data_IF_061386857772
#
_entry.id   IF_061386857772
#
_cell.length_a   1.000
_cell.length_b   1.000
_cell.length_c   1.000
_cell.angle_alpha   90.00
_cell.angle_beta   90.00
_cell.angle_gamma   90.00
#
_symmetry.space_group_name_H-M   'P 1'
#
loop_
_entity.id
_entity.type
_entity.pdbx_description
1 polymer ?
#
# COMPACT_ATOMS: atom_id res chain seq x y z
N UNK A 1 6.35 14.30 -10.09
CA UNK A 1 5.39 12.70 -9.80
C UNK A 1 3.79 13.32 -10.21
N UNK A 2 3.14 12.01 -10.38
CA UNK A 2 1.85 12.06 -9.91
C UNK A 2 1.30 10.95 -9.27
N UNK A 3 0.11 10.79 -8.44
CA UNK A 3 -0.19 9.64 -7.85
C UNK A 3 -0.54 8.17 -9.02
N UNK A 4 -0.56 8.30 -10.31
CA UNK A 4 -0.56 7.18 -11.12
C UNK A 4 0.60 6.61 -11.30
N UNK A 5 1.90 7.52 -10.82
CA UNK A 5 3.24 6.80 -10.98
C UNK A 5 3.36 6.20 -10.49
N UNK A 6 2.80 6.32 -9.04
CA UNK A 6 3.68 5.57 -7.73
C UNK A 6 2.26 3.99 -7.64
N UNK A 7 0.82 4.24 -8.59
CA UNK A 7 0.18 3.12 -8.50
C UNK A 7 0.30 2.62 -9.95
N UNK A 8 1.37 2.72 -10.45
CA UNK A 8 1.89 1.75 -11.67
C UNK A 8 2.98 0.63 -11.65
N UNK A 9 3.77 1.36 -10.57
CA UNK A 9 4.69 0.72 -9.74
C UNK A 9 3.93 -0.45 -8.80
N UNK A 10 2.96 0.21 -8.17
CA UNK A 10 2.42 -1.02 -7.29
C UNK A 10 1.38 -2.35 -8.22
N UNK A 11 0.80 -1.52 -9.63
CA UNK A 11 0.46 -2.24 -10.67
C UNK A 11 1.62 -3.19 -11.25
N UNK A 12 2.62 -3.12 -11.33
CA UNK A 12 3.76 -4.02 -11.70
C UNK A 12 4.12 -5.27 -10.33
N UNK A 13 4.40 -4.29 -8.92
CA UNK A 13 3.77 -5.04 -8.34
C UNK A 13 3.55 -6.44 -7.91
N UNK A 14 2.24 -6.19 -8.06
CA UNK A 14 0.80 -6.55 -7.85
C UNK A 14 0.45 -8.18 -9.17
N UNK A 15 1.34 -7.84 -10.17
CA UNK A 15 1.13 -8.39 -10.79
C UNK A 15 2.49 -9.86 -11.69
N UNK A 16 2.06 -10.34 -12.25
CA UNK A 16 2.65 -12.21 -12.69
C UNK A 16 4.24 -11.65 -13.09
N UNK A 17 4.49 -10.32 -13.78
CA UNK A 17 5.52 -9.74 -14.23
C UNK A 17 6.85 -9.37 -13.15
N UNK A 18 6.17 -9.48 -11.96
CA UNK A 18 6.73 -9.06 -11.08
C UNK A 18 7.35 -10.86 -9.91
N UNK A 19 7.13 -11.95 -10.70
CA UNK A 19 7.43 -13.15 -10.12
C UNK A 19 8.56 -13.45 -9.58
N UNK A 20 9.41 -12.60 -10.24
CA UNK A 20 10.52 -12.88 -9.30
C UNK A 20 11.20 -11.54 -8.57
N UNK A 21 10.41 -11.02 -8.29
CA UNK A 21 10.61 -9.65 -7.11
C UNK A 21 9.99 -9.82 -5.56
N UNK A 22 10.53 -9.73 -4.78
CA UNK A 22 10.48 -10.16 -3.57
C UNK A 22 11.27 -9.38 -2.59
N UNK A 23 11.14 -9.04 -1.72
CA UNK A 23 11.73 -8.19 -0.09
C UNK A 23 12.38 -6.83 -1.18
N UNK A 24 12.15 -6.25 -2.25
CA UNK A 24 12.40 -5.02 -2.79
C UNK A 24 11.80 -3.90 -2.31
N UNK A 25 12.55 -2.70 -2.58
CA UNK A 25 12.43 -1.37 -2.33
C UNK A 25 12.06 -0.88 -3.53
N UNK A 26 11.17 0.07 -4.76
CA UNK A 26 10.96 -0.15 -5.46
C UNK A 26 11.04 1.82 -5.28
N UNK A 27 11.71 2.38 -5.84
CA UNK A 27 12.02 3.65 -5.27
C UNK A 27 11.47 4.32 -6.92
N UNK A 28 9.91 5.44 -6.66
CA UNK A 28 9.60 6.02 -7.64
C UNK A 28 9.70 7.29 -7.15
N UNK A 29 10.64 8.07 -7.61
CA UNK A 29 11.00 9.34 -7.19
C UNK A 29 10.76 9.97 -8.52
N UNK A 30 10.56 10.05 -9.25
CA UNK A 30 10.95 10.29 -11.14
C UNK A 30 12.45 10.94 -10.98
N UNK A 31 13.46 10.41 -10.46
CA UNK A 31 14.78 10.47 -10.80
C UNK A 31 15.01 11.86 -9.54
N UNK A 32 14.59 11.99 -8.26
CA UNK A 32 14.89 12.58 -7.48
C UNK A 32 16.62 12.12 -6.48
N UNK A 33 16.28 10.85 -6.42
CA UNK A 33 17.31 10.40 -5.52
C UNK A 33 18.46 9.86 -6.78
N UNK A 34 18.58 9.54 -7.98
CA UNK A 34 19.56 9.61 -8.74
C UNK A 34 19.35 10.34 -10.41
N UNK A 35 20.33 10.64 -11.18
CA UNK A 35 20.09 11.82 -12.45
C UNK A 35 19.24 10.24 -13.36
N UNK A 36 18.42 10.44 -13.60
CA UNK A 36 17.22 9.56 -14.71
C UNK A 36 15.94 10.32 -15.75
N UNK A 37 15.91 9.67 -16.96
CA UNK A 37 14.64 9.99 -17.33
C UNK A 37 13.48 8.99 -16.81
N UNK A 38 12.17 9.09 -17.12
CA UNK A 38 10.59 8.53 -16.39
C UNK A 38 10.97 6.99 -17.14
N UNK A 39 10.11 6.40 -16.21
CA UNK A 39 10.43 4.66 -17.03
C UNK A 39 9.54 4.54 -17.80
N UNK A 40 9.30 3.81 -18.87
CA UNK A 40 8.27 3.54 -20.10
C UNK A 40 7.56 2.76 -19.10
N UNK A 41 5.64 2.51 -19.51
CA UNK A 41 4.84 1.22 -19.42
C UNK A 41 5.07 0.61 -19.46
N UNK A 42 4.50 -0.87 -18.95
CA UNK A 42 4.34 -1.80 -18.78
C UNK A 42 3.06 -2.34 -19.34
N UNK A 43 2.51 -3.67 -20.20
CA UNK A 43 1.62 -4.40 -20.10
C UNK A 43 1.09 -5.04 -18.89
N UNK A 44 0.98 -5.10 -18.15
CA UNK A 44 0.67 -5.66 -16.82
C UNK A 44 -0.96 -6.13 -16.46
N UNK A 45 -1.49 -6.91 -16.43
CA UNK A 45 -2.47 -7.68 -16.14
C UNK A 45 -2.99 -7.82 -14.92
N UNK A 46 -4.51 -7.62 -14.13
CA UNK A 46 -4.47 -8.25 -12.73
C UNK A 46 -5.58 -8.62 -12.97
N UNK A 47 -6.34 -9.58 -14.09
CA UNK A 47 -7.49 -10.31 -14.30
C UNK A 47 -7.48 -11.54 -13.49
N UNK A 48 -8.99 -11.04 -13.21
CA UNK A 48 -8.99 -12.51 -11.94
C UNK A 48 -9.00 -11.91 -10.39
N UNK A 49 -8.18 -10.96 -10.59
CA UNK A 49 -7.06 -11.25 -9.08
C UNK A 49 -8.41 -10.13 -8.05
N UNK A 50 -8.09 -10.58 -6.65
CA UNK A 50 -8.79 -10.32 -5.91
C UNK A 50 -7.50 -9.05 -4.83
N UNK A 51 -8.07 -7.79 -4.86
CA UNK A 51 -7.09 -6.67 -4.69
C UNK A 51 -7.86 -5.91 -3.32
N UNK A 52 -6.67 -5.89 -2.13
CA UNK A 52 -7.33 -4.99 -1.02
C UNK A 52 -6.61 -3.75 -0.92
N UNK A 53 -7.15 -2.44 -1.00
CA UNK A 53 -6.27 -1.41 -0.63
C UNK A 53 -6.48 -0.36 -0.01
N UNK A 54 -5.56 -0.14 1.20
CA UNK A 54 -6.45 0.64 2.29
C UNK A 54 -5.70 2.38 1.91
N UNK A 55 -6.23 3.24 3.18
CA UNK A 55 -6.09 4.59 2.39
C UNK A 55 -6.33 4.80 1.19
N UNK A 56 -7.24 4.31 0.42
CA UNK A 56 -7.82 4.36 -0.98
C UNK A 56 -9.22 5.71 -1.17
N UNK A 57 -9.59 6.34 -0.42
CA UNK A 57 -10.24 7.38 -0.14
C UNK A 57 -9.47 8.61 -1.05
N UNK A 58 -8.49 8.44 -1.14
CA UNK A 58 -7.92 9.67 -2.66
C UNK A 58 -6.38 9.42 -2.57
N UNK A 59 -5.65 9.91 -3.13
CA UNK A 59 -4.48 9.85 -3.58
C UNK A 59 -3.99 8.98 -4.72
N UNK A 60 -2.55 8.53 -4.33
CA UNK A 60 -2.17 7.13 -4.32
C UNK A 60 -2.98 6.06 -4.31
N UNK A 61 -3.52 5.73 -3.31
CA UNK A 61 -4.18 4.34 -2.99
C UNK A 61 -5.85 4.61 -3.83
N UNK A 62 -6.37 6.18 -4.40
CA UNK A 62 -7.39 5.93 -5.02
C UNK A 62 -7.07 5.86 -6.27
N UNK A 63 -5.46 6.58 -7.13
CA UNK A 63 -5.61 5.94 -8.46
C UNK A 63 -4.90 5.12 -8.35
N UNK A 64 -4.43 4.07 -7.42
CA UNK A 64 -3.98 2.12 -7.95
C UNK A 64 -5.52 1.69 -7.75
N UNK A 65 -6.35 1.53 -7.01
CA UNK A 65 -7.67 1.51 -7.22
C UNK A 65 -8.73 1.47 -8.03
N UNK A 66 -8.44 2.92 -8.46
CA UNK A 66 -9.20 2.59 -10.36
C UNK A 66 -7.87 2.25 -11.53
N UNK A 67 -6.40 1.69 -11.39
CA UNK A 67 -5.77 1.44 -12.27
C UNK A 67 -5.95 -0.25 -12.23
N UNK A 68 -6.42 -0.22 -10.97
CA UNK A 68 -6.05 -2.00 -10.62
C UNK A 68 -7.76 -2.35 -11.17
N UNK A 69 -8.39 -2.31 -10.96
CA UNK A 69 -9.77 -2.58 -11.64
C UNK A 69 -9.98 -2.39 -13.13
N UNK A 70 -9.19 -1.14 -13.63
CA UNK A 70 -9.11 -1.11 -15.33
C UNK A 70 -8.42 -1.95 -15.85
N UNK A 71 -7.45 -3.01 -15.15
CA UNK A 71 -6.62 -3.97 -15.52
C UNK A 71 -7.15 -5.20 -15.20
N UNK A 72 -8.37 -5.54 -14.74
CA UNK A 72 -9.34 -6.82 -14.64
C UNK A 72 -9.57 -7.07 -13.43
N UNK A 73 -9.24 -6.26 -11.73
CA UNK A 73 -9.04 -6.94 -10.47
C UNK A 73 -10.16 -6.25 -10.11
N UNK A 74 -10.17 -7.19 -8.80
CA UNK A 74 -12.09 -6.92 -8.50
C UNK A 74 -11.15 -6.38 -7.33
N UNK A 75 -11.60 -5.28 -6.66
CA UNK A 75 -10.98 -4.56 -5.41
C UNK A 75 -12.11 -4.09 -4.31
N UNK A 76 -11.58 -4.42 -2.70
CA UNK A 76 -11.97 -3.38 -1.82
C UNK A 76 -11.26 -2.42 -1.12
N UNK A 77 -11.51 -1.68 -1.28
CA UNK A 77 -11.01 0.02 -1.06
C UNK A 77 -11.36 0.22 0.33
N UNK A 78 -10.15 0.48 1.32
CA UNK A 78 -10.71 0.84 2.86
C UNK A 78 -9.62 1.78 3.34
N UNK A 79 -10.79 2.86 4.00
CA UNK A 79 -10.22 4.09 4.47
C UNK A 79 -11.55 4.58 6.01
N UNK A 80 -10.80 5.65 6.42
CA UNK A 80 -12.11 5.84 7.45
C UNK A 80 -12.80 7.19 7.09
N UNK A 81 -12.52 7.77 5.93
CA UNK A 81 -13.35 8.47 5.93
C UNK A 81 -14.41 7.64 4.23
N UNK A 82 -15.58 8.00 5.08
CA UNK A 82 -16.88 6.92 4.44
C UNK A 82 -17.48 7.65 3.55
N UNK A 83 -17.72 8.93 2.89
CA UNK A 83 -18.01 9.15 1.79
C UNK A 83 -16.98 9.29 0.70
N UNK A 84 -15.94 9.50 1.10
CA UNK A 84 -14.29 9.64 0.03
C UNK A 84 -15.07 8.50 -0.76
N UNK A 85 -14.31 7.39 0.25
CA UNK A 85 -14.38 5.94 -0.34
C UNK A 85 -15.89 5.22 -0.67
N UNK A 86 -16.72 5.72 -0.47
CA UNK A 86 -18.12 5.56 -1.10
C UNK A 86 -18.04 5.99 -2.59
N UNK A 87 -17.29 7.20 -2.76
CA UNK A 87 -17.28 8.02 -3.71
C UNK A 87 -16.42 7.16 -4.95
N UNK A 88 -15.08 6.86 -4.39
CA UNK A 88 -14.18 6.14 -5.20
C UNK A 88 -14.81 4.75 -5.83
N UNK A 89 -15.51 3.78 -4.42
CA UNK A 89 -16.10 2.64 -5.27
C UNK A 89 -17.34 2.80 -6.36
N UNK A 90 -17.91 3.59 -5.92
CA UNK A 90 -19.31 4.39 -7.52
C UNK A 90 -18.42 4.81 -8.51
N UNK A 91 -17.54 5.50 -8.47
CA UNK A 91 -17.00 5.62 -9.54
C UNK A 91 -16.06 4.65 -10.25
N UNK A 92 -15.63 3.42 -9.86
CA UNK A 92 -15.07 2.37 -10.58
C UNK A 92 -16.26 1.49 -11.17
N UNK A 93 -17.19 1.33 -10.18
CA UNK A 93 -18.54 0.37 -10.68
C UNK A 93 -18.50 -0.71 -9.01
N UNK A 94 -19.51 -0.36 -8.53
CA UNK A 94 -20.29 -1.30 -7.66
C UNK A 94 -20.11 -2.44 -7.73
N UNK A 95 -20.18 -3.04 -8.70
CA UNK A 95 -19.81 -4.68 -8.94
C UNK A 95 -18.26 -5.29 -8.70
N UNK A 96 -16.88 -4.30 -9.37
CA UNK A 96 -15.72 -4.48 -9.35
C UNK A 96 -15.52 -3.88 -8.12
N UNK A 97 -15.77 -2.76 -7.34
CA UNK A 97 -15.64 -2.52 -6.56
C UNK A 97 -15.80 -1.84 -5.32
N UNK A 98 -15.89 -2.80 -4.19
CA UNK A 98 -16.81 -2.19 -2.60
C UNK A 98 -15.76 -1.32 -1.53
N UNK A 99 -16.45 -0.70 -0.92
CA UNK A 99 -15.50 0.55 0.16
C UNK A 99 -16.03 -0.71 1.18
N UNK A 100 -15.18 -0.44 1.94
CA UNK A 100 -15.18 -0.84 3.48
C UNK A 100 -14.66 -0.24 4.78
N UNK A 101 -14.97 0.40 5.80
CA UNK A 101 -14.67 1.24 6.80
C UNK A 101 -13.49 0.84 7.42
N UNK A 102 -12.09 0.73 7.86
CA UNK A 102 -11.22 0.04 8.29
C UNK A 102 -10.26 1.64 8.64
N UNK A 103 -10.31 1.22 10.23
CA UNK A 103 -8.91 2.55 10.47
C UNK A 103 -7.91 1.36 11.01
N UNK A 104 -6.94 0.99 10.51
CA UNK A 104 -5.79 0.38 10.06
C UNK A 104 -4.95 0.36 11.33
N UNK A 105 -5.33 1.16 12.54
CA UNK A 105 -4.70 1.28 13.41
C UNK A 105 -5.07 0.33 14.73
N UNK A 106 -6.62 -0.54 14.39
CA UNK A 106 -7.34 -1.40 15.28
C UNK A 106 -7.01 -2.74 14.31
N UNK A 107 -6.55 -3.56 14.80
CA UNK A 107 -5.80 -4.92 14.31
C UNK A 107 -7.42 -5.74 14.18
N UNK A 108 -8.34 -5.67 14.64
CA UNK A 108 -8.99 -6.42 14.54
C UNK A 108 -9.86 -5.89 12.95
N UNK A 109 -10.46 -4.65 12.62
CA UNK A 109 -10.64 -4.04 11.34
C UNK A 109 -9.97 -4.45 10.33
N UNK A 110 -8.59 -4.74 10.95
CA UNK A 110 -7.96 -5.34 9.53
C UNK A 110 -8.01 -6.70 9.26
N UNK A 111 -8.27 -7.69 10.42
CA UNK A 111 -8.71 -8.94 10.30
C UNK A 111 -9.90 -8.84 9.49
N UNK A 112 -10.72 -7.60 9.93
CA UNK A 112 -12.42 -7.85 9.60
C UNK A 112 -12.71 -7.93 8.23
N UNK A 113 -11.37 -6.59 7.63
CA UNK A 113 -11.62 -6.48 6.35
C UNK A 113 -10.85 -7.35 5.36
N UNK A 114 -10.15 -8.20 5.85
CA UNK A 114 -9.26 -8.89 4.71
C UNK A 114 -10.64 -10.56 4.77
N UNK A 115 -11.32 -10.76 6.14
CA UNK A 115 -12.46 -11.55 6.46
C UNK A 115 -13.22 -11.53 5.38
N UNK A 116 -13.52 -10.11 5.12
CA UNK A 116 -14.96 -9.37 4.09
C UNK A 116 -14.37 -9.49 2.52
N UNK A 117 -13.15 -9.39 2.43
CA UNK A 117 -12.60 -9.51 1.16
C UNK A 117 -12.80 -10.87 0.46
N UNK A 118 -12.62 -11.98 1.34
CA UNK A 118 -12.26 -13.69 1.11
C UNK A 118 -13.85 -14.19 1.16
N UNK A 119 -14.51 -13.13 2.05
CA UNK A 119 -16.26 -13.67 1.71
C UNK A 119 -16.73 -13.13 0.49
N UNK A 120 -16.39 -12.03 0.36
CA UNK A 120 -17.12 -10.90 -1.11
C UNK A 120 -16.60 -11.65 -2.00
N UNK A 121 -15.46 -12.20 -2.34
CA UNK A 121 -15.09 -12.20 -4.13
C UNK A 121 -14.49 -13.63 -4.13
N UNK A 122 -14.19 -14.77 -2.56
CA UNK A 122 -13.87 -16.23 -2.45
C UNK A 122 -12.33 -15.87 -2.21
N UNK A 123 -11.70 -15.08 -2.45
CA UNK A 123 -9.82 -14.97 -1.93
C UNK A 123 -9.68 -13.78 -2.01
N UNK A 124 -7.72 -13.40 -1.72
CA UNK A 124 -7.31 -12.34 -1.50
C UNK A 124 -5.95 -12.72 -2.32
N UNK A 125 -5.42 -12.03 -3.63
CA UNK A 125 -4.20 -11.88 -4.10
C UNK A 125 -3.43 -11.34 -3.88
N UNK A 126 -3.87 -9.83 -3.68
CA UNK A 126 -2.87 -8.68 -3.52
C UNK A 126 -3.15 -7.73 -2.14
N UNK A 127 -2.20 -7.44 -1.24
CA UNK A 127 -2.62 -6.36 -0.33
C UNK A 127 -1.96 -5.32 -0.75
N UNK A 128 -2.26 -4.56 -0.62
CA UNK A 128 -1.87 -3.01 -0.62
C UNK A 128 -2.01 -2.22 0.74
N UNK A 129 -0.93 -2.32 1.28
CA UNK A 129 -0.74 -1.47 2.63
C UNK A 129 -0.25 -0.37 1.89
N UNK A 130 -1.21 0.70 1.96
CA UNK A 130 -0.98 2.25 1.14
C UNK A 130 -1.25 3.18 2.54
N UNK A 131 -2.31 2.65 3.56
CA UNK A 131 -2.62 3.96 4.55
C UNK A 131 -1.68 4.90 5.34
N UNK A 132 -1.31 6.00 5.02
CA UNK A 132 -0.34 6.74 6.15
C UNK A 132 -0.55 7.92 6.35
N UNK A 133 -0.27 8.75 7.42
CA UNK A 133 -0.04 9.61 7.53
C UNK A 133 1.66 10.40 7.89
N UNK A 134 1.23 12.18 7.72
CA UNK A 134 2.97 12.80 8.18
C UNK A 134 2.19 13.29 8.83
N UNK A 135 3.27 13.15 10.03
CA UNK A 135 2.77 13.86 11.40
C UNK A 135 3.95 15.85 10.83
N UNK A 136 3.58 16.77 11.63
CA UNK A 136 4.07 17.79 11.58
C UNK A 136 5.65 18.01 11.61
N UNK A 137 6.04 18.89 10.55
CA UNK A 137 7.98 18.67 10.72
C UNK A 137 7.99 19.92 11.83
N UNK A 138 9.01 19.17 12.62
CA UNK A 138 9.44 20.01 13.76
C UNK A 138 10.82 19.41 14.15
N UNK A 139 11.36 20.78 15.20
CA UNK A 139 12.54 20.11 15.53
C UNK A 139 12.74 18.89 16.43
N UNK A 140 13.50 17.84 16.16
CA UNK A 140 13.68 16.91 17.18
C UNK A 140 13.53 16.47 18.64
N UNK A 141 13.88 17.82 19.02
CA UNK A 141 14.48 18.22 20.35
C UNK A 141 12.77 18.67 20.92
N UNK A 142 11.70 18.97 20.15
CA UNK A 142 10.86 19.04 20.57
C UNK A 142 9.50 18.61 19.88
N UNK A 143 10.31 17.20 19.98
CA UNK A 143 9.26 15.96 19.02
C UNK A 143 7.90 15.98 20.11
N UNK A 144 6.72 16.00 20.19
CA UNK A 144 5.42 14.88 20.48
C UNK A 144 5.73 14.00 20.34
N UNK A 145 5.50 13.10 21.64
CA UNK A 145 5.43 11.45 21.66
C UNK A 145 3.81 10.96 20.90
N UNK A 146 3.27 11.34 21.36
CA UNK A 146 1.87 11.46 21.23
C UNK A 146 1.37 11.25 19.57
N UNK A 147 1.98 12.73 18.89
CA UNK A 147 2.47 12.31 17.09
C UNK A 147 2.90 11.59 16.38
N UNK A 148 4.24 11.05 17.13
CA UNK A 148 4.97 10.12 16.93
C UNK A 148 4.08 8.52 17.40
N UNK A 149 3.75 8.62 18.03
CA UNK A 149 3.00 7.28 18.61
C UNK A 149 1.33 7.11 17.69
N UNK A 150 0.48 7.90 17.02
CA UNK A 150 -0.23 8.02 16.34
C UNK A 150 0.35 7.51 14.98
N UNK A 151 1.61 8.26 13.94
CA UNK A 151 2.17 8.12 12.99
C UNK A 151 2.96 6.65 12.82
N UNK A 152 2.95 6.13 13.84
CA UNK A 152 3.78 4.78 14.43
C UNK A 152 2.37 3.48 14.05
N UNK A 153 1.29 3.94 14.93
CA UNK A 153 0.34 2.46 14.84
C UNK A 153 -0.47 3.34 13.51
N UNK A 154 -0.63 4.25 12.67
CA UNK A 154 -1.23 4.25 11.26
C UNK A 154 -0.13 3.62 10.41
N UNK A 155 1.25 4.51 10.54
CA UNK A 155 2.32 3.66 9.13
C UNK A 155 3.15 2.44 9.76
N UNK A 156 3.13 2.04 10.32
CA UNK A 156 3.76 0.92 11.39
C UNK A 156 3.14 -0.44 11.36
N UNK A 157 2.36 -0.08 12.75
CA UNK A 157 1.64 -1.25 13.38
C UNK A 157 0.25 -1.27 12.31
N UNK A 158 -0.26 -0.34 11.27
CA UNK A 158 -1.45 -0.90 10.88
C UNK A 158 -0.90 -1.76 9.26
N UNK A 159 0.53 -1.29 9.07
CA UNK A 159 1.26 -2.23 7.77
C UNK A 159 1.67 -3.61 8.46
N UNK A 160 2.24 -3.81 9.61
CA UNK A 160 2.18 -4.98 10.00
C UNK A 160 1.00 -5.69 10.43
N UNK A 161 0.01 -5.14 10.94
CA UNK A 161 -1.23 -5.94 10.44
C UNK A 161 -2.02 -6.19 9.43
N UNK A 162 -1.88 -5.27 8.66
CA UNK A 162 -2.06 -6.41 6.87
C UNK A 162 -1.20 -6.93 6.37
N UNK A 163 0.24 -6.92 6.58
CA UNK A 163 0.50 -7.92 5.81
C UNK A 163 0.84 -9.26 6.83
N UNK A 164 0.14 -9.49 8.57
CA UNK A 164 -0.29 -10.59 8.88
C UNK A 164 -1.49 -11.08 8.69
N UNK A 165 -2.24 -10.81 8.57
CA UNK A 165 -3.74 -11.04 8.45
C UNK A 165 -3.89 -11.55 6.81
N UNK A 166 -3.19 -10.42 6.00
CA UNK A 166 -2.99 -11.20 4.57
C UNK A 166 -2.19 -12.24 4.07
N UNK A 167 -1.16 -12.51 4.49
CA UNK A 167 -0.41 -13.88 4.85
C UNK A 167 -1.01 -14.56 5.46
N UNK A 168 -1.67 -14.33 6.27
CA UNK A 168 -2.55 -15.68 6.58
C UNK A 168 -3.44 -16.30 6.07
N UNK A 169 -4.27 -15.25 5.36
CA UNK A 169 -5.52 -15.67 4.51
C UNK A 169 -4.66 -16.33 3.39
N UNK A 170 -3.65 -15.73 2.69
CA UNK A 170 -3.26 -16.39 1.48
C UNK A 170 -2.45 -17.43 1.63
N UNK A 171 -2.29 -17.32 2.65
CA UNK A 171 -1.08 -19.22 3.00
C UNK A 171 -2.02 -19.70 3.42
N UNK A 172 -3.37 -19.80 3.54
CA UNK A 172 -4.43 -20.70 4.37
C UNK A 172 -5.37 -21.23 3.24
N UNK A 173 -5.41 -20.32 2.62
CA UNK A 173 -6.13 -20.62 1.03
C UNK A 173 -4.81 -21.12 -0.24
N UNK A 174 -3.59 -21.31 -0.13
CA UNK A 174 -2.27 -21.87 -0.57
C UNK A 174 -2.40 -20.54 -1.89
N UNK A 175 -3.07 -19.32 -1.82
CA UNK A 175 -2.51 -18.63 -2.51
C UNK A 175 -1.32 -17.72 -2.96
N UNK A 176 -0.99 -18.14 -4.09
CA UNK A 176 0.51 -17.12 -4.37
C UNK A 176 0.08 -15.90 -4.87
N UNK A 177 0.15 -14.85 -3.24
CA UNK A 177 -0.13 -13.39 -2.88
C UNK A 177 0.94 -12.31 -3.32
N UNK A 178 0.48 -11.55 -3.59
CA UNK A 178 1.44 -10.30 -3.83
C UNK A 178 1.03 -9.15 -2.55
N UNK A 179 2.07 -8.78 -1.46
CA UNK A 179 1.65 -8.18 -0.55
C UNK A 179 2.74 -5.85 -1.13
N UNK A 180 1.79 -5.69 -0.74
CA UNK A 180 2.95 -4.14 -1.28
C UNK A 180 2.72 -3.17 -0.03
N UNK A 181 3.69 -2.94 0.78
CA UNK A 181 3.87 -1.53 1.44
C UNK A 181 4.14 -0.28 0.71
N UNK A 182 3.47 0.70 0.93
CA UNK A 182 4.03 1.91 0.77
C UNK A 182 5.06 2.46 2.02
N UNK A 183 6.26 2.20 1.50
CA UNK A 183 7.42 3.10 2.21
C UNK A 183 7.31 4.69 1.65
N UNK A 184 8.85 4.94 1.61
CA UNK A 184 9.11 6.81 1.00
C UNK A 184 10.76 6.42 0.79
N UNK A 185 10.57 7.53 0.06
CA UNK A 185 12.08 7.96 0.10
C UNK A 185 12.80 8.63 1.11
N UNK A 186 11.84 9.09 2.21
CA UNK A 186 12.69 9.21 3.06
C UNK A 186 12.87 8.27 4.11
N UNK A 187 13.13 6.62 3.71
CA UNK A 187 13.26 5.40 4.15
C UNK A 187 14.55 5.10 3.79
N UNK A 188 15.54 5.95 3.12
CA UNK A 188 16.69 5.99 2.47
C UNK A 188 17.54 7.14 2.64
N UNK A 189 17.45 8.15 2.59
CA UNK A 189 17.34 9.45 2.25
C UNK A 189 17.16 10.31 3.65
N UNK A 190 17.77 11.03 4.56
CA UNK A 190 17.71 11.69 5.98
C UNK A 190 17.41 12.88 5.47
N UNK A 191 16.20 13.33 6.50
CA UNK A 191 15.70 15.01 6.13
C UNK A 191 14.99 15.33 4.95
N UNK A 192 13.91 14.24 4.37
CA UNK A 192 13.10 14.49 3.37
C UNK A 192 11.45 14.30 3.90
N UNK A 193 11.41 13.78 5.13
CA UNK A 193 9.76 14.02 5.94
C UNK A 193 10.38 14.42 7.22
N UNK A 194 9.20 14.08 8.30
CA UNK A 194 9.20 14.33 9.09
C UNK A 194 9.77 12.96 10.68
N UNK A 195 10.89 13.08 11.66
CA UNK A 195 11.52 12.39 11.89
C UNK A 195 10.33 10.95 12.56
N UNK A 196 9.07 11.62 12.39
CA UNK A 196 8.42 10.18 13.49
C UNK A 196 7.70 9.38 11.79
N UNK A 197 7.70 10.07 10.66
CA UNK A 197 7.39 9.50 9.41
C UNK A 197 8.68 9.02 9.25
N UNK A 198 9.61 9.26 8.74
CA UNK A 198 11.19 8.49 8.55
C UNK A 198 11.48 7.53 9.50
N UNK A 199 11.00 7.57 10.80
CA UNK A 199 11.22 6.64 11.96
C UNK A 199 10.28 5.32 11.09
N UNK A 200 8.84 5.72 10.78
CA UNK A 200 8.10 4.67 10.54
C UNK A 200 8.23 4.02 9.11
N UNK A 201 8.67 4.98 7.71
CA UNK A 201 9.11 4.51 6.97
C UNK A 201 10.28 3.44 6.70
N UNK A 202 11.47 3.07 7.71
CA UNK A 202 11.95 2.50 7.95
C UNK A 202 11.44 1.17 8.36
N UNK A 203 10.50 1.42 8.96
CA UNK A 203 9.99 0.66 10.18
C UNK A 203 9.62 -0.49 8.94
N UNK A 204 8.67 0.10 7.93
CA UNK A 204 8.10 -0.43 6.88
C UNK A 204 8.64 -1.47 5.94
N UNK A 205 10.41 -0.60 5.74
CA UNK A 205 11.19 -1.48 5.19
C UNK A 205 11.89 -2.75 5.41
N UNK A 206 11.86 -2.26 6.79
CA UNK A 206 12.77 -3.70 8.02
C UNK A 206 11.73 -4.26 7.73
N UNK A 207 10.01 -3.88 7.94
CA UNK A 207 9.12 -5.02 7.76
C UNK A 207 9.11 -6.51 6.64
N UNK A 208 9.03 -5.66 5.45
CA UNK A 208 9.28 -5.88 3.96
C UNK A 208 10.27 -7.25 3.93
N UNK A 209 11.66 -6.63 4.74
CA UNK A 209 12.65 -7.55 4.26
C UNK A 209 12.47 -9.07 5.01
N UNK A 210 11.81 -8.66 6.23
CA UNK A 210 11.57 -9.53 7.32
C UNK A 210 10.77 -10.70 6.71
N UNK A 211 9.40 -9.91 6.47
CA UNK A 211 8.32 -11.15 6.03
C UNK A 211 8.30 -11.44 4.60
N UNK A 212 9.60 -10.62 3.54
CA UNK A 212 9.65 -11.42 3.00
C UNK A 212 10.53 -12.99 2.64
N UNK A 213 10.89 -12.62 3.54
CA UNK A 213 11.84 -14.24 4.34
C UNK A 213 10.99 -15.78 4.16
N UNK A 214 9.93 -15.48 5.29
CA UNK A 214 9.33 -16.08 5.73
C UNK A 214 8.10 -16.47 4.83
N UNK A 215 7.42 -15.65 4.58
CA UNK A 215 6.41 -15.82 3.55
C UNK A 215 6.51 -16.51 2.00
N UNK A 216 8.01 -15.84 1.76
CA UNK A 216 8.46 -16.40 0.17
C UNK A 216 7.86 -18.16 0.13
N UNK A 217 8.61 -18.81 0.88
CA UNK A 217 8.52 -20.28 1.00
C UNK A 217 7.10 -20.61 0.64
N UNK A 218 5.50 -19.82 1.29
CA UNK A 218 4.29 -20.22 0.83
C UNK A 218 3.93 -19.61 -0.45
N UNK A 219 4.72 -19.02 -1.70
CA UNK A 219 4.54 -18.60 -2.79
C UNK A 219 3.90 -17.19 -2.28
N UNK A 220 4.22 -16.34 -0.99
CA UNK A 220 3.44 -14.69 -1.12
C UNK A 220 4.91 -13.76 -1.71
N UNK A 221 4.94 -13.05 -1.93
CA UNK A 221 5.70 -11.92 -2.41
C UNK A 221 5.28 -10.97 -1.53
N UNK A 222 6.77 -10.11 -0.67
CA UNK A 222 6.40 -8.86 -0.09
C UNK A 222 7.63 -7.99 -0.60
N UNK A 223 6.65 -6.80 -1.12
CA UNK A 223 7.72 -5.28 -1.55
C UNK A 223 7.34 -4.49 -0.70
N UNK A 224 7.89 -3.38 -0.80
CA UNK A 224 7.32 -1.51 -0.94
C UNK A 224 7.43 -1.43 -2.16
N UNK A 225 6.66 0.32 -2.28
CA UNK A 225 7.09 0.95 -2.95
C UNK A 225 7.33 2.16 -2.66
N UNK A 226 8.27 2.84 -2.61
CA UNK A 226 9.13 4.05 -2.24
C UNK A 226 8.62 5.59 -2.96
N UNK A 227 7.29 6.51 -2.46
CA UNK A 227 7.46 7.43 -3.19
C UNK A 227 8.34 8.66 -2.72
N UNK A 228 8.67 9.56 -3.64
CA UNK A 228 8.68 10.71 -2.84
C UNK A 228 7.60 12.05 -3.04
N UNK A 229 7.91 13.09 -2.98
CA UNK A 229 6.81 14.06 -2.85
C UNK A 229 5.98 13.56 -4.14
N UNK A 230 4.62 13.81 -3.99
CA UNK A 230 3.99 13.73 -5.58
C UNK A 230 2.88 15.33 -5.16
N UNK A 231 2.39 15.53 -6.27
CA UNK A 231 1.58 16.50 -6.57
C UNK A 231 0.24 16.53 -6.32
N UNK A 232 -0.33 16.47 -5.24
CA UNK A 232 -1.70 16.54 -4.56
C UNK A 232 -2.28 17.89 -5.78
N UNK A 233 -3.45 17.04 -6.81
CA UNK A 233 -4.03 17.90 -8.11
C UNK A 233 -3.93 19.17 -8.10
N UNK A 234 -3.68 19.88 -9.03
CA UNK A 234 -4.01 21.76 -9.15
C UNK A 234 -4.93 21.61 -9.77
N UNK A 235 -5.94 22.42 -9.08
CA UNK A 235 -6.82 23.43 -10.29
C UNK A 235 -5.72 24.15 -10.79
#
# INVERSE_FOLDING_TARGET
MKAGDVAAAALFLASDEAAFVSGHNLVVDGAMTAVGPKPPGFDLQLEGKVAIITGAASGIGEAAAQLFAEHGAWVVIADIQDELGAAVAASIGADRCKYYRCDVRDEQQVSDLVDFAVATFGRLDVMYSNAGIICRSGSLLQMNLEDFDNVVAVNTRGCVAAVKHAGRAMAAAGTRGSIICTASVAAMVGGMGSHAYTVSKHAVLGLVRSAAGELGHLGIRVNCVSPAGWRRRWR
#
